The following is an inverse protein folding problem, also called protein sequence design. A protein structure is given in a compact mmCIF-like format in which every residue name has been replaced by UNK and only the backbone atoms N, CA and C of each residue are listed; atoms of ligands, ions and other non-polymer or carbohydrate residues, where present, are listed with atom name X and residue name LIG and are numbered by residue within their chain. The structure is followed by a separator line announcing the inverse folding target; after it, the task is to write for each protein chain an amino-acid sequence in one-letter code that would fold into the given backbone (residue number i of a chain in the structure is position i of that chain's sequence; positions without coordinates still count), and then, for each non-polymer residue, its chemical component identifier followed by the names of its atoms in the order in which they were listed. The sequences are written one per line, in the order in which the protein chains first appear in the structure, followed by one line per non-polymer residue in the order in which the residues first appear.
data_IF_376002221065
#
_entry.id   IF_376002221065
#
_cell.length_a   1.000
_cell.length_b   1.000
_cell.length_c   1.000
_cell.angle_alpha   90.00
_cell.angle_beta   90.00
_cell.angle_gamma   90.00
#
_symmetry.space_group_name_H-M   'P 1'
#
loop_
_entity.id
_entity.type
_entity.pdbx_description
1 polymer ?
#
# COMPACT_ATOMS: atom_id res chain seq x y z
N UNK A 1 23.00 5.88 19.09
CA UNK A 1 21.24 6.04 19.67
C UNK A 1 21.33 6.65 20.88
N UNK A 2 20.56 7.67 21.16
CA UNK A 2 20.60 8.52 22.46
C UNK A 2 19.63 7.37 23.26
N UNK A 3 19.89 7.72 24.72
CA UNK A 3 19.70 6.72 26.00
C UNK A 3 17.61 6.76 25.84
N UNK A 4 17.07 7.89 25.87
CA UNK A 4 15.86 7.89 25.43
C UNK A 4 15.14 7.19 24.84
N UNK A 5 15.54 7.00 23.71
CA UNK A 5 15.43 6.13 22.39
C UNK A 5 15.61 4.45 23.24
N UNK A 6 16.38 4.21 23.35
CA UNK A 6 16.53 2.60 24.23
C UNK A 6 14.94 2.46 25.21
N UNK A 7 15.20 3.15 26.12
CA UNK A 7 14.63 3.31 27.19
C UNK A 7 13.01 3.22 26.74
N UNK A 8 12.46 3.82 25.52
CA UNK A 8 11.27 3.66 25.01
C UNK A 8 10.86 2.27 24.24
N UNK A 9 12.04 1.70 23.88
CA UNK A 9 12.09 1.19 23.28
C UNK A 9 11.59 -0.18 24.15
N UNK A 10 12.47 -0.42 25.35
CA UNK A 10 11.93 -1.51 26.20
C UNK A 10 10.58 -1.27 26.85
N UNK A 11 10.11 -0.23 26.90
CA UNK A 11 8.48 0.33 27.36
C UNK A 11 8.01 -0.86 26.40
N UNK A 12 8.56 -0.24 25.20
CA UNK A 12 7.39 -0.95 23.73
C UNK A 12 7.08 -2.44 23.95
N UNK A 13 8.69 -3.30 23.99
CA UNK A 13 8.28 -4.73 24.28
C UNK A 13 7.83 -5.22 25.93
N UNK A 14 7.96 -4.37 26.39
CA UNK A 14 6.99 -4.67 27.66
C UNK A 14 5.51 -4.69 27.81
N UNK A 15 5.19 -3.61 27.04
CA UNK A 15 3.81 -3.22 26.80
C UNK A 15 3.38 -4.66 25.49
N UNK A 16 4.06 -4.71 24.41
CA UNK A 16 3.60 -5.82 23.64
C UNK A 16 3.51 -7.26 24.34
N UNK A 17 4.59 -7.41 25.15
CA UNK A 17 4.30 -8.60 25.78
C UNK A 17 3.36 -9.18 26.84
N UNK A 18 2.93 -7.48 27.94
CA UNK A 18 1.78 -7.83 28.59
C UNK A 18 0.61 -8.00 27.33
N UNK A 19 0.34 -6.87 26.89
CA UNK A 19 -0.60 -7.06 25.73
C UNK A 19 -0.94 -8.82 25.24
N UNK A 20 0.22 -9.49 24.92
CA UNK A 20 -0.04 -10.96 24.12
C UNK A 20 -0.12 -11.65 25.38
N UNK A 21 0.60 -11.51 26.26
CA UNK A 21 0.02 -12.24 27.71
C UNK A 21 -1.41 -12.32 28.09
N UNK A 22 -2.27 -11.01 28.08
CA UNK A 22 -3.18 -10.65 28.41
C UNK A 22 -4.21 -11.51 27.55
N UNK A 23 -3.66 -11.00 26.23
CA UNK A 23 -4.88 -11.47 24.85
C UNK A 23 -4.67 -13.28 24.71
N UNK A 24 -3.66 -13.93 25.10
CA UNK A 24 -3.95 -15.04 25.10
C UNK A 24 -4.61 -15.36 26.27
N UNK A 25 -4.85 -15.13 27.61
CA UNK A 25 -5.63 -15.34 28.55
C UNK A 25 -7.13 -15.52 28.84
N UNK A 26 -7.53 -14.42 27.47
CA UNK A 26 -8.74 -13.66 27.67
C UNK A 26 -9.85 -14.37 26.91
N UNK A 27 -11.31 -14.87 27.36
CA UNK A 27 -12.16 -15.88 26.60
C UNK A 27 -12.75 -15.44 25.40
N UNK A 28 -12.47 -13.96 25.04
CA UNK A 28 -13.13 -13.14 23.84
C UNK A 28 -11.61 -12.29 23.39
N UNK A 29 -10.61 -13.02 23.00
CA UNK A 29 -9.97 -12.17 22.50
C UNK A 29 -10.15 -11.05 21.04
N UNK A 30 -9.50 -9.96 21.00
CA UNK A 30 -9.60 -9.38 20.08
C UNK A 30 -8.77 -9.54 18.97
N UNK A 31 -7.80 -10.57 19.33
CA UNK A 31 -7.51 -11.59 18.07
C UNK A 31 -7.26 -12.48 18.00
N UNK A 32 -8.35 -13.13 17.24
CA UNK A 32 -8.93 -14.32 17.20
C UNK A 32 -7.59 -15.04 16.03
N UNK A 33 -6.28 -15.11 16.47
CA UNK A 33 -5.83 -15.83 15.38
C UNK A 33 -6.31 -17.58 15.22
N UNK A 34 -7.41 -18.25 14.96
CA UNK A 34 -7.60 -19.03 14.34
C UNK A 34 -8.53 -18.90 13.12
N UNK A 35 -8.19 -17.18 13.55
CA UNK A 35 -8.54 -16.71 11.70
C UNK A 35 -7.46 -16.89 10.42
N UNK A 36 -6.10 -17.17 10.98
CA UNK A 36 -4.89 -17.34 10.24
C UNK A 36 -5.12 -19.28 9.69
N UNK A 37 -6.39 -19.73 10.57
CA UNK A 37 -6.67 -21.00 9.75
C UNK A 37 -7.73 -21.29 8.66
N UNK A 38 -7.91 -19.62 8.50
CA UNK A 38 -9.06 -19.73 6.63
C UNK A 38 -7.91 -19.05 5.80
N UNK A 39 -7.66 -19.88 5.17
CA UNK A 39 -6.65 -19.85 4.22
C UNK A 39 -6.64 -18.73 3.52
N UNK A 40 -7.85 -18.52 2.91
CA UNK A 40 -8.59 -17.33 1.90
C UNK A 40 -8.00 -15.89 2.84
N UNK A 41 -8.78 -15.56 4.00
CA UNK A 41 -8.26 -15.14 4.92
C UNK A 41 -6.88 -14.36 5.33
N UNK A 42 -6.07 -15.44 5.46
CA UNK A 42 -4.66 -15.40 5.75
C UNK A 42 -4.08 -14.91 4.40
N UNK A 43 -4.70 -15.04 3.16
CA UNK A 43 -3.98 -14.67 1.87
C UNK A 43 -4.30 -13.44 1.56
N UNK A 44 -5.36 -12.85 2.02
CA UNK A 44 -6.21 -12.19 2.08
C UNK A 44 -5.11 -10.44 2.80
N UNK A 45 -4.89 -11.22 3.89
CA UNK A 45 -4.01 -10.35 5.02
C UNK A 45 -2.83 -10.11 4.24
N UNK A 46 -2.32 -10.60 3.84
CA UNK A 46 -0.74 -10.61 3.11
C UNK A 46 -1.14 -10.12 1.76
N UNK A 47 -2.21 -9.79 0.94
CA UNK A 47 -2.18 -8.92 -0.09
C UNK A 47 -2.58 -7.50 0.19
N UNK A 48 -3.42 -7.26 1.61
CA UNK A 48 -3.49 -6.24 2.11
C UNK A 48 -2.18 -5.50 2.86
N UNK A 49 -1.13 -6.58 3.17
CA UNK A 49 0.16 -5.86 4.09
C UNK A 49 0.87 -5.13 2.52
N UNK A 50 1.12 -5.83 1.61
CA UNK A 50 1.90 -5.88 0.51
C UNK A 50 1.03 -4.65 -0.14
N UNK A 51 -0.05 -4.45 -0.72
CA UNK A 51 -0.84 -3.66 -1.06
C UNK A 51 -0.58 -1.67 -0.15
N UNK A 52 -0.40 -1.71 1.18
CA UNK A 52 -0.33 -1.01 1.66
C UNK A 52 0.65 -0.28 2.20
N UNK A 53 1.98 -1.16 1.71
CA UNK A 53 3.26 -1.77 1.92
C UNK A 53 3.79 -0.54 0.10
N UNK A 54 3.12 -0.42 -0.75
CA UNK A 54 3.54 -0.07 -2.22
C UNK A 54 2.55 1.13 -2.33
N UNK A 55 1.40 1.09 -1.90
CA UNK A 55 0.61 2.49 -1.86
C UNK A 55 0.86 3.56 -0.96
N UNK A 56 0.90 3.45 -0.28
CA UNK A 56 1.57 4.54 0.83
C UNK A 56 2.63 5.01 0.45
N UNK A 57 3.96 4.25 -0.44
CA UNK A 57 5.28 4.50 -0.89
C UNK A 57 4.61 6.22 -1.73
N UNK A 58 3.89 5.97 -2.19
CA UNK A 58 3.70 6.91 -3.38
C UNK A 58 4.03 8.07 -2.94
N UNK A 59 2.90 8.25 -2.52
CA UNK A 59 2.19 9.84 -0.85
C UNK A 59 4.09 10.55 -1.45
N UNK A 60 4.72 9.70 -0.40
CA UNK A 60 6.39 9.60 0.10
C UNK A 60 7.44 10.75 -1.06
N UNK A 61 7.54 9.46 -1.93
CA UNK A 61 8.26 9.51 -3.29
C UNK A 61 7.65 10.22 -3.93
N UNK A 62 6.75 10.77 -4.21
CA UNK A 62 5.67 11.58 -5.30
C UNK A 62 5.96 13.24 -4.30
N UNK A 63 6.38 13.50 -2.89
CA UNK A 63 6.39 14.50 -2.69
C UNK A 63 7.93 15.17 -2.93
N UNK A 64 8.84 14.09 -2.35
CA UNK A 64 10.05 13.94 -2.62
C UNK A 64 10.33 13.83 -4.46
N UNK A 65 9.69 13.51 -4.95
CA UNK A 65 9.85 14.43 -6.60
C UNK A 65 10.03 15.41 -7.37
N UNK A 66 8.36 15.61 -6.67
CA UNK A 66 7.73 17.25 -6.07
C UNK A 66 8.26 18.42 -6.91
N UNK A 67 8.79 18.14 -4.92
CA UNK A 67 9.35 19.16 -4.09
C UNK A 67 11.05 19.56 -4.23
N UNK A 68 11.89 17.62 -4.81
CA UNK A 68 13.06 18.36 -4.41
C UNK A 68 13.56 17.92 -5.88
N UNK A 69 13.12 16.89 -6.81
CA UNK A 69 13.81 16.82 -8.16
C UNK A 69 13.32 17.68 -9.25
N UNK A 70 11.86 18.47 -8.64
CA UNK A 70 11.20 19.60 -10.09
C UNK A 70 11.47 20.75 -9.09
N UNK A 71 11.87 21.05 -8.16
CA UNK A 71 11.83 22.43 -7.43
C UNK A 71 10.45 23.09 -7.19
N UNK A 72 9.31 22.31 -7.08
CA UNK A 72 8.45 22.86 -7.19
C UNK A 72 8.14 23.48 -5.81
N UNK A 73 7.15 24.70 -5.72
CA UNK A 73 6.70 25.08 -4.56
C UNK A 73 6.01 24.44 -3.65
N UNK A 74 5.76 24.25 -2.34
CA UNK A 74 5.33 23.65 -1.55
C UNK A 74 3.77 23.55 -2.22
N UNK A 75 3.26 24.65 -2.37
CA UNK A 75 1.93 25.49 -2.92
C UNK A 75 1.39 24.45 -3.87
N UNK A 76 2.47 24.48 -4.93
CA UNK A 76 2.06 23.52 -6.54
C UNK A 76 2.61 22.32 -6.40
N UNK A 77 3.37 21.51 -5.55
CA UNK A 77 3.08 20.44 -5.10
C UNK A 77 2.21 19.72 -4.67
N UNK A 78 1.36 21.06 -3.76
CA UNK A 78 0.53 20.09 -2.78
C UNK A 78 -0.92 20.22 -4.09
N UNK A 79 -1.04 20.87 -4.98
CA UNK A 79 -1.83 21.47 -6.11
C UNK A 79 -2.20 19.97 -6.86
N UNK A 80 -1.06 19.51 -7.26
CA UNK A 80 -0.83 18.55 -7.59
C UNK A 80 -1.29 17.14 -7.06
N UNK A 81 -0.95 17.14 -6.02
CA UNK A 81 -1.43 15.88 -5.21
C UNK A 81 -3.04 15.40 -4.95
N UNK A 82 -3.62 16.82 -5.45
CA UNK A 82 -4.93 17.23 -5.66
C UNK A 82 -5.62 16.21 -6.55
N UNK A 83 -4.58 15.89 -7.65
CA UNK A 83 -4.89 15.11 -8.80
C UNK A 83 -5.15 13.66 -8.29
N UNK A 84 -4.13 13.25 -7.22
CA UNK A 84 -4.12 12.12 -6.35
C UNK A 84 -5.66 11.47 -5.39
N UNK A 85 -6.19 12.68 -4.73
CA UNK A 85 -7.29 12.62 -3.88
C UNK A 85 -8.32 12.84 -4.29
N UNK A 86 -8.54 13.79 -5.70
CA UNK A 86 -10.20 13.95 -5.74
C UNK A 86 -10.93 12.32 -6.65
N UNK A 87 -9.84 12.15 -7.82
CA UNK A 87 -10.11 10.77 -8.42
C UNK A 87 -10.74 9.70 -7.43
N UNK A 88 -9.62 9.46 -6.14
CA UNK A 88 -9.93 8.33 -5.21
C UNK A 88 -10.95 8.72 -4.67
N UNK A 89 -11.48 9.65 -4.11
CA UNK A 89 -12.89 10.05 -3.71
C UNK A 89 -13.74 10.09 -4.70
N UNK A 90 -13.92 10.29 -5.39
CA UNK A 90 -15.06 9.40 -6.38
C UNK A 90 -14.97 8.56 -6.92
N UNK A 91 -13.82 7.50 -6.99
CA UNK A 91 -13.90 6.10 -7.28
C UNK A 91 -13.93 5.39 -5.90
N UNK A 92 -13.69 5.75 -5.09
CA UNK A 92 -14.09 4.76 -3.67
C UNK A 92 -15.52 4.07 -3.55
N UNK A 93 -16.86 4.87 -3.78
CA UNK A 93 -18.01 4.90 -3.61
C UNK A 93 -18.46 3.53 -5.14
N UNK A 94 -18.41 4.19 -6.09
CA UNK A 94 -18.30 3.64 -7.34
C UNK A 94 -16.97 2.28 -7.57
N UNK A 95 -16.04 1.96 -7.23
CA UNK A 95 -15.68 1.15 -6.98
C UNK A 95 -16.07 -0.21 -5.92
N UNK A 96 -16.45 0.00 -4.80
CA UNK A 96 -17.66 -0.82 -4.43
C UNK A 96 -18.99 -1.37 -4.84
N UNK A 97 -19.83 -0.43 -5.44
CA UNK A 97 -20.54 -0.94 -6.26
C UNK A 97 -19.89 -1.78 -7.43
N UNK A 98 -18.86 -1.55 -8.14
CA UNK A 98 -18.41 -2.50 -9.18
C UNK A 98 -17.97 -3.61 -9.02
N UNK A 99 -17.35 -3.20 -7.41
CA UNK A 99 -17.01 -4.62 -6.77
C UNK A 99 -18.24 -5.74 -6.31
N UNK A 100 -19.25 -5.28 -6.29
CA UNK A 100 -20.69 -5.41 -6.18
C UNK A 100 -21.28 -6.24 -7.03
N UNK A 101 -21.25 -6.06 -8.57
CA UNK A 101 -21.47 -5.94 -9.71
C UNK A 101 -21.11 -6.84 -10.72
N UNK A 102 -19.63 -7.06 -10.39
CA UNK A 102 -18.49 -7.69 -11.38
C UNK A 102 -17.63 -8.74 -10.10
N UNK A 103 -18.07 -8.71 -8.83
CA UNK A 103 -17.03 -9.88 -8.27
C UNK A 103 -16.15 -9.04 -7.75
N UNK A 104 -15.60 -8.88 -6.22
CA UNK A 104 -15.28 -8.20 -5.32
C UNK A 104 -13.84 -8.95 -6.16
N UNK A 105 -13.22 -10.41 -5.93
CA UNK A 105 -11.41 -10.73 -6.29
C UNK A 105 -11.74 -10.85 -7.88
N UNK A 106 -12.09 -10.24 -9.21
CA UNK A 106 -12.20 -9.58 -10.24
C UNK A 106 -11.78 -8.67 -10.52
N UNK A 107 -12.74 -7.45 -9.25
CA UNK A 107 -12.07 -5.99 -9.22
C UNK A 107 -10.89 -5.85 -8.56
N UNK A 108 -10.14 -6.79 -7.74
CA UNK A 108 -9.35 -6.51 -6.94
C UNK A 108 -7.83 -6.70 -7.87
N UNK A 109 -8.26 -8.03 -8.43
CA UNK A 109 -6.83 -8.46 -9.67
C UNK A 109 -6.81 -7.37 -10.76
N UNK A 110 -7.79 -6.61 -11.28
CA UNK A 110 -8.00 -5.95 -12.13
C UNK A 110 -7.54 -4.34 -11.58
N UNK A 111 -7.81 -3.81 -10.30
CA UNK A 111 -7.33 -2.86 -9.62
C UNK A 111 -5.83 -2.68 -9.39
N UNK A 112 -5.28 -4.42 -8.84
CA UNK A 112 -3.71 -4.53 -8.89
C UNK A 112 -3.03 -4.21 -10.11
N UNK A 113 -3.63 -4.78 -11.06
CA UNK A 113 -3.07 -4.86 -12.62
C UNK A 113 -2.45 -2.89 -12.83
N UNK A 114 -4.08 -2.39 -12.74
CA UNK A 114 -3.41 -0.68 -12.72
C UNK A 114 -2.79 0.27 -12.03
N UNK A 115 -2.66 -0.40 -11.10
CA UNK A 115 -1.91 0.33 -9.47
C UNK A 115 -0.38 -0.29 -10.46
N UNK A 116 0.04 -1.75 -10.80
CA UNK A 116 1.35 -1.69 -10.98
C UNK A 116 1.44 -0.94 -12.29
N UNK A 117 0.96 -0.92 -13.31
CA UNK A 117 1.13 0.18 -14.42
C UNK A 117 1.37 1.88 -14.46
N UNK A 118 0.44 2.42 -13.37
CA UNK A 118 0.63 3.45 -12.98
C UNK A 118 1.82 3.89 -12.07
N UNK A 119 1.84 2.91 -11.21
CA UNK A 119 3.40 3.18 -10.43
C UNK A 119 4.63 2.62 -11.43
N UNK A 120 4.65 1.81 -12.42
CA UNK A 120 5.80 1.51 -13.74
C UNK A 120 5.57 3.43 -14.20
N UNK A 121 4.71 3.93 -14.83
CA UNK A 121 4.38 4.47 -15.55
C UNK A 121 5.11 5.81 -14.73
N UNK A 122 4.97 6.07 -13.56
CA UNK A 122 5.12 6.85 -12.31
C UNK A 122 6.99 7.02 -12.48
N UNK A 123 7.68 5.40 -12.60
CA UNK A 123 9.28 5.08 -12.56
C UNK A 123 9.89 5.32 -13.74
N UNK A 124 8.95 5.85 -14.68
CA UNK A 124 9.29 6.39 -16.15
C UNK A 124 9.40 7.66 -16.72
N UNK A 125 9.20 8.45 -15.88
CA UNK A 125 8.66 9.90 -15.59
C UNK A 125 10.10 10.80 -15.90
N UNK A 126 11.24 10.15 -15.33
CA UNK A 126 12.85 11.06 -15.79
C UNK A 126 12.92 12.31 -15.30
N UNK A 127 13.63 13.24 -16.09
CA UNK A 127 13.60 14.60 -15.64
C UNK A 127 12.92 15.72 -16.53
N UNK A 128 11.75 14.85 -17.22
CA UNK A 128 10.45 15.44 -17.90
C UNK A 128 9.74 16.38 -17.33
N UNK A 129 9.96 17.69 -17.52
CA UNK A 129 8.70 18.76 -16.64
C UNK A 129 7.58 18.98 -17.17
N UNK A 130 7.37 17.93 -17.83
CA UNK A 130 5.70 18.01 -18.40
C UNK A 130 4.52 17.64 -17.41
N UNK A 131 3.66 18.47 -16.39
CA UNK A 131 3.33 18.29 -15.33
C UNK A 131 2.01 17.33 -15.88
N UNK A 132 1.76 17.07 -17.25
CA UNK A 132 0.83 16.63 -17.48
C UNK A 132 1.23 14.49 -17.18
N UNK A 133 2.41 14.12 -18.02
CA UNK A 133 2.82 13.20 -17.54
C UNK A 133 3.33 13.03 -16.40
N UNK A 134 2.80 13.61 -15.14
CA UNK A 134 2.78 13.26 -13.89
C UNK A 134 0.86 13.10 -13.75
N UNK A 135 0.13 13.99 -14.42
CA UNK A 135 -1.15 14.06 -13.82
C UNK A 135 -1.80 12.52 -14.14
N UNK A 136 -1.35 12.39 -15.53
CA UNK A 136 -2.10 10.94 -16.20
C UNK A 136 -1.94 9.79 -15.23
N UNK A 137 -0.56 9.17 -14.95
CA UNK A 137 -0.42 7.90 -14.05
C UNK A 137 -0.79 8.08 -12.45
N UNK A 138 -1.04 9.72 -12.20
CA UNK A 138 -1.87 9.93 -10.38
C UNK A 138 -3.32 9.80 -10.55
N UNK A 139 -4.12 10.16 -11.64
CA UNK A 139 -5.42 9.79 -11.95
C UNK A 139 -5.74 8.50 -12.23
N UNK A 140 -4.51 7.24 -13.01
CA UNK A 140 -4.97 6.49 -13.20
C UNK A 140 -4.78 5.42 -11.77
N UNK A 141 -3.30 5.99 -10.77
CA UNK A 141 -3.32 5.13 -9.96
C UNK A 141 -4.64 5.51 -9.00
N UNK A 142 -4.86 6.73 -8.69
CA UNK A 142 -6.07 6.90 -7.62
C UNK A 142 -7.47 6.33 -8.30
N UNK A 143 -7.62 6.01 -9.43
CA UNK A 143 -9.10 5.30 -9.98
C UNK A 143 -8.77 4.07 -9.65
N UNK A 144 -7.81 3.38 -9.79
CA UNK A 144 -7.35 1.94 -9.82
C UNK A 144 -7.09 1.78 -7.80
N UNK A 145 -6.73 2.95 -7.21
CA UNK A 145 -7.12 2.43 -5.59
C UNK A 145 -8.65 2.38 -5.38
N UNK A 146 -9.08 3.45 -5.87
CA UNK A 146 -10.73 3.37 -5.65
C UNK A 146 -11.65 2.31 -6.06
N UNK A 147 -11.17 1.60 -7.04
CA UNK A 147 -11.65 -0.33 -6.93
C UNK A 147 -10.71 -0.91 -6.36
N UNK A 148 -9.74 -1.27 -6.33
CA UNK A 148 -8.46 -2.10 -5.55
C UNK A 148 -9.31 -2.70 -3.84
N UNK A 149 -9.45 -1.27 -3.77
CA UNK A 149 -8.94 -1.04 -1.80
C UNK A 149 -10.37 -1.67 -1.28
N UNK A 150 -12.03 -0.97 -1.77
CA UNK A 150 -12.73 -1.94 -1.27
C UNK A 150 -12.71 -3.22 -1.59
N UNK A 151 -12.61 -3.72 -2.82
CA UNK A 151 -12.58 -4.94 -3.35
C UNK A 151 -11.69 -6.29 -2.27
N UNK A 152 -10.49 -5.44 -2.17
CA UNK A 152 -9.69 -6.26 -1.42
C UNK A 152 -10.49 -6.46 0.11
N UNK A 153 -10.66 -4.98 0.87
CA UNK A 153 -11.60 -5.30 1.96
C UNK A 153 -12.52 -6.21 1.64
N UNK A 154 -13.27 -6.18 0.74
CA UNK A 154 -14.55 -6.93 0.44
C UNK A 154 -14.45 -8.50 0.50
N UNK A 155 -13.26 -9.14 -0.07
CA UNK A 155 -12.69 -10.12 -0.13
C UNK A 155 -12.25 -10.57 0.84
N UNK A 156 -11.60 -9.78 1.60
CA UNK A 156 -11.10 -10.49 3.01
C UNK A 156 -12.03 -10.83 4.04
N UNK A 157 -13.08 -9.94 4.33
CA UNK A 157 -13.71 -9.70 5.16
C UNK A 157 -14.93 -11.02 5.01
N UNK A 158 -15.25 -11.07 3.67
CA UNK A 158 -15.88 -11.91 3.67
C UNK A 158 -15.62 -13.42 3.50
N UNK A 159 -14.40 -13.43 3.59
CA UNK A 159 -13.81 -14.92 3.64
C UNK A 159 -14.11 -15.76 4.89
N UNK A 160 -14.43 -14.96 6.11
CA UNK A 160 -14.43 -15.43 7.52
C UNK A 160 -16.08 -15.54 8.01
N UNK A 161 -16.75 -16.28 8.64
CA UNK A 161 -17.86 -16.30 9.48
C UNK A 161 -18.14 -15.16 9.88
N UNK A 162 -19.81 -14.48 9.58
CA UNK A 162 -20.37 -12.94 10.16
C UNK A 162 -20.06 -13.29 11.71
N UNK A 163 -20.11 -13.83 12.58
CA UNK A 163 -19.99 -14.15 13.83
C UNK A 163 -18.37 -13.50 14.42
N UNK A 164 -17.43 -13.93 13.53
CA UNK A 164 -16.15 -13.59 13.83
C UNK A 164 -15.28 -12.14 12.96
N UNK A 165 -16.33 -11.55 12.18
CA UNK A 165 -16.27 -10.41 11.17
C UNK A 165 -15.79 -9.20 12.45
N UNK A 166 -16.14 -9.03 13.65
CA UNK A 166 -15.50 -8.29 14.55
C UNK A 166 -13.97 -7.83 14.66
N UNK A 167 -13.62 -9.81 15.29
CA UNK A 167 -12.18 -9.61 15.29
C UNK A 167 -11.40 -9.89 13.81
N UNK A 168 -12.07 -10.79 12.36
CA UNK A 168 -11.20 -10.30 11.55
C UNK A 168 -11.07 -8.85 10.84
N UNK A 169 -12.36 -7.51 11.05
CA UNK A 169 -11.65 -6.46 10.72
C UNK A 169 -10.62 -5.73 11.47
N UNK A 170 -11.03 -6.17 12.99
CA UNK A 170 -9.57 -5.69 14.00
C UNK A 170 -8.24 -6.20 13.18
N UNK A 171 -7.87 -7.26 12.51
CA UNK A 171 -6.47 -7.42 12.02
C UNK A 171 -6.84 -7.09 11.24
N UNK A 172 -7.70 -6.68 10.02
CA UNK A 172 -7.20 -6.51 9.29
C UNK A 172 -6.83 -4.97 9.04
N UNK A 173 -7.31 -4.23 10.09
CA UNK A 173 -7.18 -2.77 9.89
C UNK A 173 -5.63 -2.73 10.83
N UNK A 174 -5.69 -3.54 11.82
CA UNK A 174 -4.36 -3.72 12.06
C UNK A 174 -2.90 -3.93 11.11
N UNK A 175 -3.27 -5.29 10.24
CA UNK A 175 -2.62 -5.09 8.96
C UNK A 175 -2.07 -3.82 8.27
N UNK A 176 -3.27 -3.09 7.78
CA UNK A 176 -2.99 -2.25 7.22
C UNK A 176 -2.53 -1.23 7.66
N UNK A 177 -2.66 -0.63 9.07
CA UNK A 177 -2.02 0.20 10.03
C UNK A 177 -0.48 -0.39 9.58
N UNK A 178 -0.01 -1.14 10.17
CA UNK A 178 1.21 -1.82 10.02
C UNK A 178 1.99 -1.50 8.70
N UNK A 179 1.45 -1.85 7.68
CA UNK A 179 1.77 -1.92 6.00
C UNK A 179 1.85 -0.70 5.98
N UNK A 180 1.18 0.37 6.57
CA UNK A 180 1.12 1.92 5.93
C UNK A 180 2.69 2.48 6.63
N UNK A 181 2.96 2.10 8.05
CA UNK A 181 3.68 2.61 8.84
C UNK A 181 5.00 2.22 8.19
N UNK A 182 5.29 0.12 8.25
CA UNK A 182 6.31 -0.06 6.95
C UNK A 182 6.30 1.22 5.68
N UNK A 183 5.86 1.20 4.97
CA UNK A 183 5.64 1.61 3.45
C UNK A 183 6.72 2.84 3.51
N UNK A 184 6.42 4.29 4.74
CA UNK A 184 7.13 5.41 4.81
C UNK A 184 8.79 4.81 5.41
N UNK A 185 8.75 4.19 6.06
CA UNK A 185 10.10 3.81 6.46
C UNK A 185 10.72 3.03 5.61
N UNK A 186 10.29 2.27 4.53
CA UNK A 186 10.64 1.45 3.71
C UNK A 186 11.23 2.78 2.68
N UNK A 187 10.37 3.96 2.40
CA UNK A 187 10.60 4.77 1.04
C UNK A 187 11.62 5.19 1.39
N UNK A 188 11.65 5.52 2.25
CA UNK A 188 13.11 6.46 3.30
C UNK A 188 14.57 5.46 2.62
N UNK A 189 14.38 4.23 3.12
CA UNK A 189 15.38 3.60 3.06
C UNK A 189 16.02 3.26 1.92
N UNK A 190 15.08 3.15 0.88
CA UNK A 190 15.68 2.67 -0.50
C UNK A 190 15.76 4.34 -1.30
N UNK A 191 15.64 5.69 -0.51
CA UNK A 191 16.13 6.52 -1.39
C UNK A 191 17.25 6.74 -0.70
N UNK A 192 17.50 6.40 0.62
CA UNK A 192 19.27 6.82 1.10
C UNK A 192 20.16 5.67 0.81
N UNK A 193 19.50 4.34 -0.19
CA UNK A 193 20.78 3.55 -0.53
C UNK A 193 21.53 4.80 -1.43
N UNK A 194 20.43 5.18 -2.15
CA UNK A 194 21.17 6.02 -3.72
C UNK A 194 21.39 7.59 -3.26
N UNK A 195 21.14 7.92 -2.42
CA UNK A 195 21.43 9.67 -1.83
C UNK A 195 21.77 9.98 -0.22
N UNK A 196 23.10 10.53 -0.12
CA UNK A 196 23.11 10.97 1.22
C UNK A 196 22.04 11.13 2.32
N UNK A 197 22.15 10.90 3.57
CA UNK A 197 21.03 11.25 4.54
C UNK A 197 20.36 12.44 4.73
N UNK A 198 21.41 13.42 4.38
CA UNK A 198 21.19 14.58 4.89
C UNK A 198 20.55 15.60 4.01
N UNK A 199 20.33 15.10 2.19
CA UNK A 199 19.83 15.55 1.61
C UNK A 199 18.07 14.77 1.64
N UNK A 200 18.11 13.68 1.92
CA UNK A 200 16.70 13.31 2.26
C UNK A 200 15.94 13.88 3.09
N UNK A 201 16.74 14.00 4.83
CA UNK A 201 16.55 14.93 5.39
C UNK A 201 15.66 15.76 5.25
N UNK A 202 16.89 17.30 4.36
CA UNK A 202 16.73 18.51 3.97
C UNK A 202 15.07 18.57 2.89
N UNK A 203 14.93 17.56 2.30
CA UNK A 203 13.65 17.47 1.55
C UNK A 203 12.25 17.23 2.19
N UNK A 204 12.40 16.48 3.57
CA UNK A 204 11.66 15.94 4.19
C UNK A 204 11.13 17.15 4.85
N UNK A 205 12.12 17.99 5.64
CA UNK A 205 12.05 18.93 6.28
C UNK A 205 11.50 20.46 5.38
N UNK A 206 11.40 20.56 4.43
CA UNK A 206 11.41 21.80 3.33
C UNK A 206 12.52 22.74 3.87
N UNK A 207 13.87 22.60 4.21
CA UNK A 207 14.52 23.61 4.30
C UNK A 207 15.85 23.15 3.02
N UNK A 208 15.41 21.91 2.22
CA UNK A 208 16.74 22.29 0.85
C UNK A 208 16.67 23.06 0.48
N UNK A 209 17.93 23.75 0.44
CA UNK A 209 18.36 24.93 -0.62
C UNK A 209 18.78 24.08 -2.03
N UNK A 210 17.88 23.71 -2.94
CA UNK A 210 18.03 22.39 -3.87
C UNK A 210 18.90 23.32 -5.09
N UNK A 211 19.61 24.45 -4.81
CA UNK A 211 20.32 25.04 -5.81
C UNK A 211 21.36 24.00 -6.47
N UNK A 212 21.83 22.78 -6.41
CA UNK A 212 22.86 21.95 -7.13
C UNK A 212 22.27 21.32 -8.07
N UNK A 213 22.64 21.52 -8.96
CA UNK A 213 22.50 21.39 -10.45
C UNK A 213 23.03 19.54 -11.03
N UNK A 214 23.62 18.79 -9.91
CA UNK A 214 24.21 17.77 -10.16
C UNK A 214 23.52 16.62 -9.03
N UNK A 215 22.38 17.38 -8.08
CA UNK A 215 21.42 16.44 -7.12
C UNK A 215 20.30 16.05 -7.65
N UNK A 216 20.39 16.58 -8.63
CA UNK A 216 19.14 16.40 -9.49
C UNK A 216 18.57 15.04 -10.29
N UNK A 217 19.62 14.87 -11.08
CA UNK A 217 19.92 13.36 -11.79
C UNK A 217 19.74 11.89 -10.54
N UNK A 218 20.51 12.09 -9.71
CA UNK A 218 20.84 11.15 -9.13
C UNK A 218 19.43 11.06 -7.64
N UNK A 219 19.07 11.97 -7.65
CA UNK A 219 17.59 12.12 -6.66
C UNK A 219 16.69 11.50 -7.92
N UNK A 220 16.27 12.03 -8.80
CA UNK A 220 15.50 11.09 -9.58
C UNK A 220 15.44 9.40 -9.76
N UNK A 221 16.37 9.22 -10.36
CA UNK A 221 16.97 7.99 -10.80
C UNK A 221 16.88 6.85 -9.26
N UNK A 222 16.96 7.48 -7.88
CA UNK A 222 16.52 7.06 -6.58
C UNK A 222 15.23 6.85 -6.78
N UNK A 223 14.23 7.97 -6.82
CA UNK A 223 12.95 7.93 -6.84
C UNK A 223 12.56 7.09 -7.95
N UNK A 224 13.04 6.83 -9.15
CA UNK A 224 12.40 5.75 -9.88
C UNK A 224 12.92 4.79 -9.83
N UNK A 225 13.97 4.03 -9.15
CA UNK A 225 14.03 2.58 -8.28
C UNK A 225 13.25 2.76 -7.04
N UNK A 226 13.40 3.77 -6.84
CA UNK A 226 12.06 3.54 -5.30
C UNK A 226 10.42 3.57 -5.69
N UNK A 227 9.64 4.30 -6.95
CA UNK A 227 8.57 3.43 -7.60
C UNK A 227 8.91 1.58 -8.19
N UNK A 228 9.76 1.32 -8.89
CA UNK A 228 9.91 -0.22 -9.35
C UNK A 228 10.32 -1.17 -8.10
N UNK A 229 10.89 -0.60 -6.98
CA UNK A 229 11.17 -1.39 -5.91
C UNK A 229 9.96 -1.81 -5.27
N UNK A 230 8.74 -1.05 -4.95
CA UNK A 230 7.46 -1.03 -4.52
C UNK A 230 6.31 -2.00 -5.43
N UNK A 231 6.62 -1.84 -6.69
CA UNK A 231 5.92 -2.74 -7.81
C UNK A 231 6.10 -4.24 -7.67
N UNK A 232 7.11 -4.48 -6.70
CA UNK A 232 7.76 -5.93 -6.15
C UNK A 232 6.40 -6.41 -5.27
N UNK A 233 5.90 -5.54 -4.46
CA UNK A 233 4.93 -5.71 -3.39
C UNK A 233 3.47 -5.89 -4.18
N UNK A 234 3.55 -4.71 -4.99
CA UNK A 234 2.52 -5.23 -6.08
C UNK A 234 2.30 -5.81 -7.15
N UNK A 235 3.14 -6.80 -7.43
CA UNK A 235 3.51 -7.66 -7.37
C UNK A 235 3.02 -9.50 -7.35
N UNK A 236 3.20 -8.73 -5.76
CA UNK A 236 3.24 -9.89 -4.61
C UNK A 236 1.97 -9.98 -4.59
N UNK A 237 1.39 -9.06 -4.08
CA UNK A 237 -0.14 -9.02 -4.33
C UNK A 237 -1.03 -9.35 -5.15
N UNK A 238 -0.94 -9.33 -6.70
CA UNK A 238 -1.43 -9.78 -7.89
C UNK A 238 -1.38 -11.08 -7.40
N UNK A 239 0.01 -11.71 -7.33
CA UNK A 239 0.06 -13.18 -7.44
C UNK A 239 -1.24 -13.86 -6.86
N UNK A 240 -1.19 -13.55 -5.17
CA UNK A 240 -1.69 -13.80 -3.90
C UNK A 240 -2.97 -13.35 -4.35
N UNK A 241 -3.71 -12.57 -4.97
CA UNK A 241 -4.82 -12.40 -6.04
C UNK A 241 -5.51 -13.15 -6.88
N UNK A 242 -4.57 -13.81 -7.56
CA UNK A 242 -4.71 -14.51 -8.86
C UNK A 242 -5.13 -15.80 -7.70
N UNK A 243 -4.31 -16.29 -6.91
CA UNK A 243 -4.56 -17.47 -6.45
C UNK A 243 -5.57 -17.52 -5.61
N UNK A 244 -5.88 -16.67 -5.24
CA UNK A 244 -7.65 -16.35 -4.68
C UNK A 244 -8.76 -16.53 -5.48
N UNK A 245 -8.36 -15.91 -7.04
CA UNK A 245 -9.25 -15.83 -8.07
C UNK A 245 -9.55 -16.95 -8.74
N UNK A 246 -8.44 -17.78 -8.47
CA UNK A 246 -8.63 -19.60 -8.88
C UNK A 246 -9.10 -20.60 -8.39
N UNK A 247 -8.77 -20.00 -6.90
CA UNK A 247 -9.90 -20.96 -5.91
C UNK A 247 -10.96 -20.50 -5.76
N UNK A 248 -11.75 -19.61 -6.11
CA UNK A 248 -12.79 -19.30 -5.81
C UNK A 248 -13.71 -19.70 -7.22
N UNK A 249 -13.39 -19.68 -8.44
CA UNK A 249 -13.13 -20.49 -9.81
C UNK A 249 -13.38 -22.14 -9.44
N UNK A 250 -12.84 -22.89 -8.91
CA UNK A 250 -12.48 -24.01 -8.22
C UNK A 250 -13.99 -24.46 -7.77
N UNK A 251 -14.76 -23.44 -6.75
CA UNK A 251 -15.66 -23.83 -5.93
C UNK A 251 -16.98 -23.57 -6.73
N UNK A 252 -16.89 -22.83 -7.48
CA UNK A 252 -17.86 -22.69 -8.68
C UNK A 252 -18.52 -23.74 -9.91
N UNK A 253 -17.63 -24.37 -10.12
CA UNK A 253 -17.55 -25.56 -10.80
C UNK A 253 -18.11 -26.88 -10.36
N UNK A 254 -19.40 -27.13 -10.65
CA UNK A 254 -19.63 -28.42 -9.92
C UNK A 254 -18.87 -29.88 -10.30
N UNK A 255 -18.35 -30.09 -9.42
CA UNK A 255 -18.19 -31.79 -9.85
C UNK A 255 -19.42 -33.06 -9.87
N UNK A 256 -19.31 -32.44 -11.77
CA UNK A 256 -19.82 -33.06 -12.36
C UNK A 256 -19.37 -34.74 -12.66
N UNK A 257 -19.52 -35.03 -12.78
CA UNK A 257 -19.03 -37.26 -13.09
C UNK A 257 -18.12 -37.86 -12.86
N UNK A 258 -18.45 -38.47 -11.19
CA UNK A 258 -17.93 -39.81 -11.42
C UNK A 258 -18.35 -40.80 -9.95
N UNK A 259 -20.00 -41.09 -11.04
CA UNK A 259 -20.69 -42.17 -10.39
C UNK A 259 -21.02 -42.74 -11.75
N UNK A 260 -20.33 -43.59 -12.48
CA UNK A 260 -21.09 -44.83 -13.32
C UNK A 260 -19.85 -45.90 -12.82
#
# INVERSE_FOLDING_TARGET
MSAPVLILFGIVIIMWGAFLAIELHIQYPLFNLRLFLYLKYSIGLGITLCYCIAYFSITLLLCIYLQGALHLKIMDASLLMISLSVPQLIMGPLGGKLADHFGATRMMVTGLIFLILGMFALGHLGSQLNKLFVVIPLVVMSVSNGIAWPSIAKTVLSSVPQEQAGSASGMFYTLYNLGRALSQTLAILVIEISVPPAIVTKSIVGMADFANLQVNEDLIRSIDFGFYFFIIFFAVAFLLGLFLFYQHQKEIVPRFSSKN
#
